data_IF_345716123212
#
_entry.id   IF_345716123212
#
_cell.length_a   1.000
_cell.length_b   1.000
_cell.length_c   1.000
_cell.angle_alpha   90.00
_cell.angle_beta   90.00
_cell.angle_gamma   90.00
#
_symmetry.space_group_name_H-M   'P 1'
#
loop_
_entity.id
_entity.type
_entity.pdbx_description
1 polymer ?
#
# COMPACT_ATOMS: atom_id res chain seq x y z
N UNK A 1 17.25 11.07 1.66
CA UNK A 1 15.84 10.40 1.97
C UNK A 1 16.19 8.43 2.54
N UNK A 2 15.22 8.52 3.74
CA UNK A 2 15.10 7.17 4.56
C UNK A 2 13.56 6.60 4.06
N UNK A 3 13.62 5.61 2.92
CA UNK A 3 12.07 4.81 3.07
C UNK A 3 12.02 3.40 4.08
N UNK A 4 11.47 3.22 4.88
CA UNK A 4 11.12 2.13 5.79
C UNK A 4 9.97 1.14 5.41
N UNK A 5 10.16 -0.26 4.90
CA UNK A 5 8.84 -0.45 4.65
C UNK A 5 8.04 -1.78 5.54
N UNK A 6 8.81 -1.78 6.51
CA UNK A 6 8.55 -2.65 7.68
C UNK A 6 7.15 -1.92 8.67
N UNK A 7 6.41 -2.78 9.20
CA UNK A 7 5.47 -2.24 10.29
C UNK A 7 5.35 -1.54 10.84
N UNK A 8 7.03 -0.93 11.36
CA UNK A 8 7.05 -0.18 12.72
C UNK A 8 6.70 -0.95 13.92
N UNK A 9 6.69 -2.03 14.26
CA UNK A 9 6.96 -2.70 15.13
C UNK A 9 7.86 -2.41 16.57
N UNK A 10 7.87 -1.95 17.44
CA UNK A 10 8.57 -1.99 18.59
C UNK A 10 9.97 -2.99 18.65
N UNK A 11 9.96 -4.21 18.67
CA UNK A 11 11.02 -5.12 18.53
C UNK A 11 11.86 -5.21 17.12
N UNK A 12 11.69 -4.62 16.03
CA UNK A 12 11.97 -4.19 14.53
C UNK A 12 13.55 -3.85 14.76
N UNK A 13 14.15 -4.77 14.31
CA UNK A 13 15.74 -4.11 14.37
C UNK A 13 16.22 -3.38 13.66
N UNK A 14 15.29 -3.19 12.63
CA UNK A 14 15.54 -1.92 11.50
C UNK A 14 15.47 -0.86 11.80
N UNK A 15 14.47 -0.49 12.63
CA UNK A 15 14.60 0.88 13.22
C UNK A 15 15.83 1.08 13.65
N UNK A 16 16.56 0.04 14.91
CA UNK A 16 17.03 0.65 15.65
C UNK A 16 18.78 0.88 14.68
N UNK A 17 18.94 -0.23 13.86
CA UNK A 17 19.69 -0.25 12.82
C UNK A 17 19.53 1.29 11.96
N UNK A 18 18.40 1.71 11.68
CA UNK A 18 18.37 3.10 10.78
C UNK A 18 18.38 4.09 11.87
N UNK A 19 18.02 4.21 12.87
CA UNK A 19 18.43 5.14 14.02
C UNK A 19 19.90 5.33 14.04
N UNK A 20 20.31 4.97 14.57
CA UNK A 20 21.92 4.35 14.71
C UNK A 20 22.65 5.00 13.38
N UNK A 21 22.15 4.91 12.28
CA UNK A 21 22.89 5.30 11.02
C UNK A 21 22.53 6.87 10.78
N UNK A 22 21.52 7.50 11.04
CA UNK A 22 20.65 8.68 10.85
C UNK A 22 21.26 9.68 12.22
N UNK A 23 21.78 8.95 13.28
CA UNK A 23 22.26 9.87 14.49
C UNK A 23 24.24 9.79 13.78
N UNK A 24 24.96 9.32 12.60
CA UNK A 24 26.24 9.07 12.44
C UNK A 24 26.05 10.00 11.46
N UNK A 25 24.98 10.35 10.11
CA UNK A 25 24.85 11.09 9.35
C UNK A 25 24.58 12.52 9.42
N UNK A 26 23.72 12.38 10.46
CA UNK A 26 23.39 14.17 11.31
C UNK A 26 24.97 14.58 11.94
N UNK A 27 25.19 14.03 12.76
CA UNK A 27 26.87 14.10 12.87
C UNK A 27 27.90 15.14 11.60
N UNK A 28 27.18 13.86 10.45
CA UNK A 28 28.18 14.53 8.96
C UNK A 28 27.09 15.58 8.27
N UNK A 29 26.47 16.33 8.98
CA UNK A 29 25.64 17.74 8.56
C UNK A 29 24.80 17.03 7.69
N UNK A 30 24.30 16.23 7.47
CA UNK A 30 23.51 15.49 6.48
C UNK A 30 21.75 15.59 6.87
N UNK A 31 21.17 16.38 5.71
CA UNK A 31 19.61 16.22 6.16
C UNK A 31 19.09 15.20 5.93
N UNK A 32 18.25 14.96 6.31
CA UNK A 32 17.49 13.18 6.17
C UNK A 32 15.84 13.49 6.38
N UNK A 33 15.50 13.06 5.36
CA UNK A 33 13.58 13.08 4.99
C UNK A 33 13.17 11.54 5.57
N UNK A 34 12.16 11.39 6.03
CA UNK A 34 12.05 10.23 6.82
C UNK A 34 10.50 9.78 5.91
N UNK A 35 10.51 8.37 5.83
CA UNK A 35 9.34 8.11 5.30
C UNK A 35 8.66 6.55 5.55
N UNK A 36 7.66 5.99 5.80
CA UNK A 36 7.68 4.98 6.50
C UNK A 36 5.97 4.81 5.48
N UNK A 37 6.51 3.31 4.83
CA UNK A 37 6.02 3.59 3.46
C UNK A 37 4.18 2.64 3.90
N UNK A 38 4.74 2.04 5.38
CA UNK A 38 3.05 1.61 5.81
C UNK A 38 2.22 2.45 5.86
N UNK A 39 2.88 3.64 6.59
CA UNK A 39 1.97 4.58 6.88
C UNK A 39 1.37 5.67 5.86
N UNK A 40 2.33 5.22 5.23
CA UNK A 40 1.72 6.22 3.44
C UNK A 40 1.43 4.93 2.50
N UNK A 41 0.43 4.14 2.74
CA UNK A 41 0.09 3.08 2.02
C UNK A 41 -1.02 3.31 1.09
N UNK A 42 -1.64 4.26 1.23
CA UNK A 42 -2.19 4.80 0.54
C UNK A 42 -2.03 5.88 -0.92
N UNK A 43 -0.86 6.54 -0.35
CA UNK A 43 0.09 7.45 -1.31
C UNK A 43 1.26 6.60 -2.07
N UNK A 44 1.59 5.21 -1.77
CA UNK A 44 2.84 4.64 -2.13
C UNK A 44 3.36 5.24 -3.77
N UNK A 45 2.27 5.60 -4.49
CA UNK A 45 2.88 6.13 -6.18
C UNK A 45 3.32 7.63 -6.08
N UNK A 46 3.26 8.08 -5.35
CA UNK A 46 3.33 9.32 -4.98
C UNK A 46 5.14 9.48 -4.21
N UNK A 47 5.03 8.76 -3.49
CA UNK A 47 6.93 8.52 -2.72
C UNK A 47 7.99 8.77 -3.65
N UNK A 48 7.84 8.16 -4.84
CA UNK A 48 8.90 8.29 -5.69
C UNK A 48 9.26 10.13 -6.15
N UNK A 49 8.09 10.79 -6.13
CA UNK A 49 8.50 12.03 -6.39
C UNK A 49 8.97 12.98 -5.18
N UNK A 50 9.17 12.41 -4.04
CA UNK A 50 9.95 13.04 -2.92
C UNK A 50 11.23 13.18 -2.96
N UNK A 51 12.08 11.96 -3.50
CA UNK A 51 13.52 12.17 -4.25
C UNK A 51 13.98 12.76 -4.93
N UNK A 52 13.41 14.23 -5.38
CA UNK A 52 13.59 15.19 -6.11
C UNK A 52 14.96 15.86 -5.95
N UNK A 53 15.16 15.74 -4.50
CA UNK A 53 16.41 16.68 -4.09
C UNK A 53 17.39 15.78 -3.55
N UNK A 54 16.71 14.79 -3.26
CA UNK A 54 17.88 13.74 -2.39
C UNK A 54 19.06 13.38 -3.26
N UNK A 55 20.39 13.06 -2.72
CA UNK A 55 21.63 12.69 -3.30
C UNK A 55 21.83 11.31 -3.03
N UNK A 56 21.16 10.45 -2.01
CA UNK A 56 20.62 9.73 -1.89
C UNK A 56 19.93 9.01 -1.60
N UNK A 57 19.25 7.39 -1.06
CA UNK A 57 18.59 7.42 -0.40
C UNK A 57 18.89 5.57 0.64
N UNK A 58 17.95 5.65 1.40
CA UNK A 58 18.26 4.43 1.96
C UNK A 58 16.98 3.53 2.01
N UNK A 59 17.00 2.61 1.24
CA UNK A 59 15.83 1.53 1.46
C UNK A 59 16.04 0.31 2.54
N UNK A 60 15.07 0.60 3.77
CA UNK A 60 15.18 -0.15 4.40
C UNK A 60 14.31 -1.10 4.79
N UNK A 61 13.83 -2.13 5.29
CA UNK A 61 12.70 -3.60 5.33
C UNK A 61 13.26 -4.41 6.52
N UNK A 62 12.44 -5.20 6.86
CA UNK A 62 12.05 -6.06 7.49
C UNK A 62 11.89 -7.54 7.02
N UNK A 63 12.70 -8.29 6.87
CA UNK A 63 12.17 -9.75 5.84
C UNK A 63 10.85 -10.09 6.75
N UNK A 64 9.62 -10.20 5.72
CA UNK A 64 7.93 -10.64 6.04
C UNK A 64 8.16 -11.79 4.83
N UNK A 65 7.38 -13.02 5.19
CA UNK A 65 6.96 -13.93 4.03
C UNK A 65 8.61 -14.20 3.16
N UNK A 66 9.11 -14.24 3.97
CA UNK A 66 10.60 -14.69 3.15
C UNK A 66 11.00 -13.61 1.85
N UNK A 67 11.03 -12.53 2.39
CA UNK A 67 10.98 -11.33 1.07
C UNK A 67 10.72 -9.59 1.58
N UNK A 68 11.34 -8.85 1.28
CA UNK A 68 11.56 -7.79 1.35
C UNK A 68 9.91 -6.98 1.73
N UNK A 69 8.68 -7.75 1.69
CA UNK A 69 7.42 -7.28 2.26
C UNK A 69 6.84 -6.54 0.99
N UNK A 70 5.50 -6.36 1.19
CA UNK A 70 4.41 -6.20 0.03
C UNK A 70 4.58 -4.68 -0.26
N UNK A 71 5.10 -3.78 0.95
CA UNK A 71 4.76 -2.30 1.00
C UNK A 71 6.02 -1.92 -0.13
N UNK A 72 7.17 -2.67 0.46
CA UNK A 72 8.46 -2.02 -0.21
C UNK A 72 8.60 -2.94 -2.05
N UNK A 73 7.94 -3.43 -1.89
CA UNK A 73 7.53 -4.24 -3.51
C UNK A 73 6.65 -3.05 -4.04
N UNK A 74 5.79 -3.10 -3.44
CA UNK A 74 5.03 -1.83 -3.90
C UNK A 74 5.98 -0.26 -4.40
N UNK A 75 6.65 -0.50 -3.62
CA UNK A 75 7.37 1.11 -3.72
C UNK A 75 8.03 0.79 -4.55
N UNK A 76 8.82 0.39 -4.68
CA UNK A 76 9.68 -0.20 -5.84
C UNK A 76 8.72 -0.44 -7.37
N UNK A 77 7.38 -0.97 -7.25
CA UNK A 77 6.59 -0.71 -8.74
C UNK A 77 6.46 0.86 -8.58
N UNK A 78 6.21 1.24 -7.65
CA UNK A 78 5.70 2.72 -7.95
C UNK A 78 7.20 3.48 -8.77
N UNK A 79 8.44 3.11 -8.09
CA UNK A 79 9.47 3.79 -9.02
C UNK A 79 9.89 3.40 -10.22
N UNK A 80 8.97 2.34 -10.66
CA UNK A 80 9.14 1.81 -12.09
C UNK A 80 8.24 2.73 -12.99
N UNK A 81 6.72 2.80 -12.41
CA UNK A 81 6.19 3.23 -12.73
C UNK A 81 5.73 4.87 -13.30
N UNK A 82 6.22 5.79 -11.74
CA UNK A 82 5.78 6.90 -11.69
C UNK A 82 7.13 7.71 -11.62
N UNK A 83 8.36 7.08 -10.82
CA UNK A 83 10.03 8.09 -10.89
C UNK A 83 10.35 8.51 -12.13
N UNK A 84 11.55 9.41 -11.72
CA UNK A 84 11.82 10.01 -12.60
C UNK A 84 13.27 9.19 -12.79
N UNK A 85 13.36 8.68 -14.01
CA UNK A 85 14.27 7.77 -14.51
C UNK A 85 15.86 8.75 -14.68
N UNK A 86 15.97 9.91 -15.12
CA UNK A 86 16.90 10.99 -14.88
C UNK A 86 17.54 10.61 -13.64
N UNK A 87 16.52 11.62 -12.17
CA UNK A 87 16.73 11.51 -11.25
C UNK A 87 17.46 10.10 -10.67
N UNK A 88 16.49 9.03 -10.74
CA UNK A 88 17.23 7.63 -10.28
C UNK A 88 18.28 7.30 -10.88
N UNK A 89 18.72 8.00 -12.05
CA UNK A 89 20.31 7.00 -12.21
C UNK A 89 21.16 7.65 -12.17
N UNK A 90 21.18 9.51 -11.16
CA UNK A 90 21.91 9.94 -10.22
C UNK A 90 21.76 9.75 -8.83
N UNK A 91 20.99 8.73 -8.01
CA UNK A 91 20.41 8.84 -6.94
C UNK A 91 20.86 7.38 -6.51
N UNK A 92 22.31 7.55 -5.48
CA UNK A 92 22.57 6.43 -4.40
C UNK A 92 21.72 6.12 -3.85
N UNK A 93 22.02 4.47 -3.72
CA UNK A 93 21.12 3.71 -2.78
C UNK A 93 21.90 2.17 -1.74
N UNK A 94 21.55 2.82 -0.77
CA UNK A 94 21.88 1.85 0.31
C UNK A 94 20.70 1.07 0.75
N UNK A 95 20.40 -0.70 0.85
CA UNK A 95 19.71 -1.16 1.34
C UNK A 95 19.96 -1.45 2.99
N UNK A 96 19.32 -1.87 3.47
CA UNK A 96 18.79 -2.21 4.74
C UNK A 96 18.07 -2.70 4.85
N UNK A 97 18.23 -4.50 5.33
CA UNK A 97 17.74 -5.75 5.50
C UNK A 97 17.71 -6.17 6.79
N UNK A 98 16.90 -6.17 7.77
CA UNK A 98 17.09 -7.09 8.80
C UNK A 98 16.28 -8.23 9.20
N UNK A 99 16.19 -8.85 9.66
CA UNK A 99 15.42 -10.37 9.75
C UNK A 99 15.73 -10.96 11.14
N UNK A 100 14.29 -11.25 11.82
CA UNK A 100 14.13 -12.14 12.72
C UNK A 100 14.42 -13.54 12.64
N UNK A 101 14.31 -14.45 11.38
CA UNK A 101 14.04 -15.39 10.67
C UNK A 101 15.36 -15.67 9.98
N UNK A 102 15.11 -15.82 8.70
CA UNK A 102 16.34 -15.86 7.39
C UNK A 102 15.78 -14.91 5.95
N UNK A 103 16.48 -14.60 5.09
CA UNK A 103 16.34 -14.02 4.21
C UNK A 103 17.15 -12.77 3.86
N UNK A 104 17.68 -12.15 4.85
CA UNK A 104 18.22 -10.93 4.83
C UNK A 104 18.97 -10.61 3.26
N UNK A 105 19.95 -11.70 3.29
CA UNK A 105 21.06 -11.36 2.41
C UNK A 105 20.30 -11.52 0.82
N UNK A 106 19.35 -12.25 0.39
CA UNK A 106 18.30 -12.36 -0.64
C UNK A 106 17.68 -11.09 -0.79
N UNK A 107 16.92 -10.63 0.90
CA UNK A 107 16.23 -9.29 0.64
C UNK A 107 17.19 -8.29 -0.10
N UNK A 108 18.55 -7.83 0.70
CA UNK A 108 19.70 -7.07 0.14
C UNK A 108 19.86 -7.33 -1.16
N UNK A 109 20.08 -8.46 -1.61
CA UNK A 109 20.62 -8.57 -3.39
C UNK A 109 18.99 -7.97 -3.79
N UNK A 110 17.83 -8.60 -3.40
CA UNK A 110 16.49 -7.91 -4.10
C UNK A 110 16.71 -6.61 -4.30
N UNK A 111 16.79 -5.68 -3.12
CA UNK A 111 16.41 -4.26 -3.20
C UNK A 111 17.62 -3.73 -4.23
N UNK A 112 18.82 -4.35 -4.10
CA UNK A 112 19.91 -3.66 -5.33
C UNK A 112 19.87 -4.05 -6.18
N UNK A 113 19.82 -4.96 -6.70
CA UNK A 113 19.40 -5.79 -7.91
C UNK A 113 17.55 -4.98 -8.68
N UNK A 114 17.13 -4.36 -7.40
CA UNK A 114 15.77 -3.75 -8.45
C UNK A 114 16.31 -2.44 -8.69
N UNK A 115 17.01 -1.66 -7.90
CA UNK A 115 17.53 -0.16 -7.77
C UNK A 115 18.02 -0.02 -9.02
N UNK A 116 19.09 -0.92 -9.44
CA UNK A 116 20.17 -0.95 -10.21
C UNK A 116 19.38 -0.86 -12.16
N UNK A 117 18.56 -2.09 -11.92
CA UNK A 117 17.52 -2.27 -12.98
C UNK A 117 16.70 -1.17 -12.81
N UNK A 118 16.30 -0.09 -11.90
CA UNK A 118 15.61 1.35 -12.29
C UNK A 118 16.29 2.12 -13.06
N UNK A 119 17.64 1.31 -12.52
CA UNK A 119 18.38 2.32 -13.57
C UNK A 119 19.56 3.45 -12.29
N UNK A 120 19.20 3.15 -11.10
CA UNK A 120 19.74 3.97 -9.90
C UNK A 120 20.90 2.97 -9.14
N UNK A 121 21.98 3.57 -8.22
CA UNK A 121 23.56 3.54 -8.10
C UNK A 121 23.60 2.62 -6.87
N UNK A 122 23.18 1.51 -7.05
CA UNK A 122 23.37 1.03 -5.34
C UNK A 122 24.88 0.92 -4.51
N UNK A 123 24.75 0.76 -3.31
CA UNK A 123 25.42 1.15 -2.45
C UNK A 123 25.85 -0.32 -1.80
N UNK A 124 27.06 -0.60 -1.53
CA UNK A 124 27.05 -1.91 -0.14
C UNK A 124 26.24 -2.12 0.78
N UNK A 125 25.31 -2.53 0.59
CA UNK A 125 23.94 -2.50 1.77
C UNK A 125 25.05 -3.28 3.45
N UNK A 126 23.62 -3.42 4.12
CA UNK A 126 23.94 -3.54 5.48
C UNK A 126 22.88 -5.17 5.78
N UNK A 127 22.76 -6.10 5.86
CA UNK A 127 22.37 -7.01 6.19
C UNK A 127 22.37 -7.60 7.43
N UNK A 128 21.60 -8.41 8.33
CA UNK A 128 21.51 -9.26 9.83
C UNK A 128 20.09 -10.13 9.99
N UNK A 129 21.22 -10.76 10.49
CA UNK A 129 19.84 -11.33 11.37
C UNK A 129 20.19 -11.61 13.33
N UNK A 130 18.90 -10.46 13.31
CA UNK A 130 19.00 -10.17 15.42
C UNK A 130 17.60 -11.78 15.86
N UNK A 131 18.40 -12.44 16.72
CA UNK A 131 17.75 -13.23 17.64
C UNK A 131 17.13 -12.30 18.83
N UNK A 132 17.79 -11.99 19.17
CA UNK A 132 18.04 -11.00 20.46
C UNK A 132 18.16 -9.96 20.28
N UNK A 133 16.93 -8.81 20.26
CA UNK A 133 17.24 -7.22 19.92
C UNK A 133 17.91 -6.92 21.23
N UNK A 134 17.83 -7.20 22.28
CA UNK A 134 18.70 -6.20 23.69
C UNK A 134 20.15 -7.10 23.30
N UNK A 135 20.11 -7.97 23.19
CA UNK A 135 22.10 -8.23 23.13
C UNK A 135 22.19 -8.14 22.23
N UNK A 136 21.67 -7.75 20.58
CA UNK A 136 22.38 -6.57 19.69
C UNK A 136 22.42 -5.16 19.79
N UNK A 137 21.44 -4.71 20.52
CA UNK A 137 21.65 -3.32 21.15
C UNK A 137 22.93 -3.32 21.51
N UNK A 138 23.27 -4.12 23.06
CA UNK A 138 24.32 -4.41 23.51
C UNK A 138 25.55 -4.31 23.40
N UNK A 139 25.69 -5.04 21.50
CA UNK A 139 27.00 -5.59 20.86
C UNK A 139 27.81 -4.31 20.35
N UNK A 140 28.49 -4.28 21.00
CA UNK A 140 29.50 -2.66 20.70
C UNK A 140 30.07 -2.75 18.96
N UNK A 141 30.58 -4.32 18.94
CA UNK A 141 30.97 -4.32 17.46
C UNK A 141 29.86 -4.54 16.45
N UNK A 142 28.89 -4.58 16.62
CA UNK A 142 27.68 -4.28 15.89
C UNK A 142 27.01 -3.01 15.85
N UNK A 143 27.18 -1.94 16.81
CA UNK A 143 27.39 -0.81 16.63
C UNK A 143 27.86 -0.08 15.87
N UNK A 144 29.35 -0.73 16.08
CA UNK A 144 30.46 -0.23 15.31
C UNK A 144 30.48 -0.45 13.71
N UNK A 145 30.25 -1.65 13.60
CA UNK A 145 29.43 -1.90 11.93
C UNK A 145 28.65 -1.00 11.38
N UNK A 146 27.27 -0.53 11.95
CA UNK A 146 26.53 0.05 12.01
C UNK A 146 26.75 1.68 11.39
N UNK A 147 27.95 2.48 12.28
CA UNK A 147 28.19 3.32 12.02
C UNK A 147 29.36 3.59 10.97
N UNK A 148 30.37 2.43 10.85
CA UNK A 148 30.82 2.50 9.70
C UNK A 148 30.82 2.62 8.10
N UNK A 149 28.74 2.17 8.26
CA UNK A 149 28.40 1.82 7.23
C UNK A 149 27.60 2.66 6.89
N UNK A 150 27.20 3.85 8.21
CA UNK A 150 26.55 5.20 7.14
C UNK A 150 27.47 6.61 6.93
N UNK A 151 29.13 6.03 7.40
CA UNK A 151 29.98 6.79 7.04
C UNK A 151 30.81 6.38 5.51
N UNK A 152 30.48 5.37 5.27
CA UNK A 152 30.97 4.62 3.80
C UNK A 152 29.58 5.59 2.97
N UNK A 153 28.45 5.13 3.36
CA UNK A 153 27.28 6.12 2.50
C UNK A 153 27.90 7.48 2.10
N UNK A 154 27.64 8.34 3.48
CA UNK A 154 28.42 9.29 3.13
C UNK A 154 29.58 9.66 2.19
N UNK A 155 30.85 8.84 2.43
CA UNK A 155 31.82 8.83 1.06
C UNK A 155 31.46 8.51 0.20
N UNK A 156 30.93 7.18 0.04
CA UNK A 156 30.46 7.32 -1.29
C UNK A 156 29.61 8.36 -1.79
N UNK A 157 28.66 8.61 -1.87
CA UNK A 157 27.64 9.69 -2.74
C UNK A 157 28.52 10.82 -2.44
N UNK A 158 29.46 11.27 -1.18
CA UNK A 158 29.98 12.90 -1.54
C UNK A 158 30.81 12.67 -2.66
N UNK A 159 31.86 11.43 -2.93
CA UNK A 159 33.26 11.35 -3.50
C UNK A 159 32.28 11.10 -5.21
N UNK A 160 31.03 10.90 -4.99
CA UNK A 160 30.48 10.19 -6.21
C UNK A 160 31.56 8.86 -6.65
N UNK A 161 31.54 7.95 -5.74
CA UNK A 161 32.11 6.47 -5.94
C UNK A 161 31.13 5.59 -7.08
N UNK A 162 31.73 5.55 -8.37
CA UNK A 162 31.35 4.39 -9.18
C UNK A 162 31.43 3.31 -8.63
N UNK A 163 30.32 2.15 -9.28
CA UNK A 163 30.60 0.35 -9.48
C UNK A 163 31.00 0.23 -10.47
N UNK A 164 31.75 -0.92 -10.89
CA UNK A 164 31.79 -1.75 -12.30
C UNK A 164 30.80 -1.90 -12.57
N UNK A 165 30.16 -2.03 -13.55
CA UNK A 165 28.94 -2.36 -14.80
C UNK A 165 28.55 -3.65 -14.33
N UNK A 166 27.31 -4.17 -14.24
CA UNK A 166 26.55 -5.64 -13.63
C UNK A 166 25.84 -5.82 -15.28
N UNK A 167 25.31 -7.30 -15.14
CA UNK A 167 24.74 -7.55 -15.84
C UNK A 167 23.11 -6.79 -15.97
N UNK A 168 22.94 -6.61 -15.13
CA UNK A 168 21.63 -5.99 -14.63
C UNK A 168 20.81 -4.80 -15.79
N UNK A 169 22.33 -4.19 -16.00
CA UNK A 169 22.33 -3.25 -17.38
C UNK A 169 21.50 -4.09 -18.81
N UNK A 170 21.89 -4.90 -18.72
CA UNK A 170 21.26 -5.70 -19.62
C UNK A 170 19.60 -5.40 -19.39
N UNK A 171 18.89 -6.55 -18.93
CA UNK A 171 17.77 -6.08 -18.28
C UNK A 171 17.36 -4.85 -18.53
N UNK A 172 17.75 -3.47 -17.72
CA UNK A 172 17.75 -2.15 -17.58
C UNK A 172 17.19 -2.15 -19.09
N UNK A 173 18.17 -1.91 -20.40
CA UNK A 173 17.52 -1.68 -21.81
C UNK A 173 16.69 -2.33 -22.31
N UNK A 174 16.84 -3.84 -21.55
CA UNK A 174 15.67 -4.86 -22.48
C UNK A 174 13.66 -4.16 -22.17
N UNK A 175 13.71 -3.76 -20.91
CA UNK A 175 12.96 -3.01 -20.33
C UNK A 175 12.42 -1.91 -20.29
N UNK A 176 13.46 -0.98 -20.89
CA UNK A 176 13.00 0.48 -21.05
C UNK A 176 12.33 0.47 -22.81
N UNK A 177 12.81 -0.65 -23.38
CA UNK A 177 12.83 -0.57 -24.57
C UNK A 177 10.56 -1.27 -24.89
N UNK A 178 10.89 -1.84 -23.69
CA UNK A 178 9.21 -2.35 -23.72
C UNK A 178 8.37 -1.38 -23.30
N UNK A 179 8.84 -0.51 -22.41
CA UNK A 179 8.10 0.94 -21.86
C UNK A 179 7.48 1.45 -23.37
N UNK A 180 8.65 2.18 -24.09
CA UNK A 180 9.02 3.00 -25.16
C UNK A 180 7.70 2.59 -26.24
N UNK A 181 7.47 1.06 -26.44
CA UNK A 181 6.34 0.47 -27.32
C UNK A 181 5.19 0.64 -27.09
N UNK A 182 4.58 1.16 -25.74
CA UNK A 182 3.23 0.95 -24.98
C UNK A 182 2.67 2.45 -24.82
N UNK A 183 3.04 3.57 -24.70
CA UNK A 183 2.78 4.41 -24.41
C UNK A 183 2.88 5.90 -26.07
N UNK A 184 1.86 6.24 -26.60
CA UNK A 184 1.85 7.06 -27.38
C UNK A 184 2.40 8.25 -26.87
N UNK A 185 2.57 9.45 -27.50
CA UNK A 185 3.24 10.65 -27.45
C UNK A 185 2.28 11.54 -26.61
N UNK A 186 0.82 11.50 -26.49
CA UNK A 186 0.37 12.11 -25.74
C UNK A 186 -0.23 11.18 -24.06
N UNK A 187 -0.12 10.08 -24.88
CA UNK A 187 -0.17 9.64 -22.79
C UNK A 187 0.75 9.73 -22.69
N UNK A 188 1.94 9.76 -22.78
CA UNK A 188 3.44 10.00 -22.43
C UNK A 188 3.69 11.20 -21.54
N UNK A 189 2.88 12.62 -22.56
CA UNK A 189 3.03 13.65 -22.22
C UNK A 189 1.71 14.04 -21.48
N UNK A 190 0.92 13.30 -20.82
CA UNK A 190 -0.30 13.56 -19.99
C UNK A 190 0.40 12.54 -18.93
N UNK A 191 0.97 11.54 -18.74
CA UNK A 191 1.68 11.36 -17.42
C UNK A 191 2.63 12.34 -17.25
N UNK A 192 3.23 12.81 -17.73
CA UNK A 192 4.64 13.76 -17.25
C UNK A 192 4.43 14.76 -16.89
N UNK A 193 3.23 15.23 -17.02
CA UNK A 193 2.08 16.60 -17.16
C UNK A 193 1.72 16.08 -15.18
N UNK A 194 0.73 14.60 -15.24
CA UNK A 194 0.31 14.18 -13.81
C UNK A 194 1.44 13.91 -12.89
N UNK A 195 2.93 13.70 -13.38
CA UNK A 195 3.81 13.62 -12.76
C UNK A 195 4.47 14.94 -12.39
N UNK A 196 4.35 16.23 -12.79
CA UNK A 196 5.71 17.42 -12.23
C UNK A 196 4.52 18.21 -12.57
N UNK A 197 3.31 18.54 -12.00
CA UNK A 197 2.51 19.51 -11.69
C UNK A 197 1.52 19.35 -10.43
N UNK A 198 2.19 19.74 -9.31
CA UNK A 198 1.23 19.55 -8.27
C UNK A 198 0.06 20.21 -7.89
N UNK A 199 -0.21 21.25 -8.91
CA UNK A 199 -1.08 22.64 -9.41
C UNK A 199 -2.16 21.46 -10.37
N UNK A 200 -1.59 20.49 -11.16
CA UNK A 200 -2.53 19.96 -11.75
C UNK A 200 -3.29 18.70 -11.02
N UNK A 201 -2.95 18.51 -10.44
CA UNK A 201 -3.78 17.09 -9.15
C UNK A 201 -4.38 17.76 -8.32
N UNK A 202 -4.16 19.25 -7.70
CA UNK A 202 -5.15 20.29 -6.82
C UNK A 202 -6.27 20.48 -8.44
N UNK A 203 -6.20 20.98 -9.49
CA UNK A 203 -7.17 21.43 -10.42
C UNK A 203 -8.09 20.32 -11.09
N UNK A 204 -7.42 18.75 -10.65
CA UNK A 204 -8.29 17.44 -11.06
C UNK A 204 -9.15 17.08 -9.85
N UNK A 205 -8.13 17.50 -8.88
CA UNK A 205 -9.04 17.11 -7.34
C UNK A 205 -10.45 17.94 -7.64
N UNK A 206 -10.41 19.42 -7.53
CA UNK A 206 -11.43 20.59 -7.93
C UNK A 206 -12.13 19.94 -9.11
N UNK A 207 -11.77 19.54 -10.36
CA UNK A 207 -12.83 19.31 -11.44
C UNK A 207 -13.50 17.97 -10.98
N UNK A 208 -13.07 16.86 -10.66
CA UNK A 208 -13.61 15.96 -10.09
C UNK A 208 -14.85 15.98 -9.10
N UNK A 209 -14.19 17.60 -7.97
CA UNK A 209 -15.42 17.72 -6.84
C UNK A 209 -16.74 18.38 -7.62
N UNK A 210 -16.02 19.46 -8.71
CA UNK A 210 -17.01 20.14 -9.43
C UNK A 210 -18.10 19.19 -10.75
N UNK A 211 -17.31 17.95 -10.84
CA UNK A 211 -18.11 16.94 -11.81
C UNK A 211 -19.18 16.31 -10.84
N UNK A 212 -18.41 15.85 -9.72
CA UNK A 212 -19.23 14.87 -8.47
C UNK A 212 -20.50 15.72 -8.11
N UNK A 213 -20.57 17.28 -8.02
CA UNK A 213 -21.62 18.41 -7.54
C UNK A 213 -22.44 18.89 -8.43
N UNK A 214 -22.25 18.84 -9.36
CA UNK A 214 -22.91 18.73 -10.97
C UNK A 214 -23.69 17.05 -11.17
N UNK A 215 -23.10 16.40 -11.19
CA UNK A 215 -23.92 15.12 -11.32
C UNK A 215 -24.20 14.36 -10.09
N UNK A 216 -24.42 15.57 -8.85
CA UNK A 216 -25.34 15.13 -7.31
C UNK A 216 -26.69 16.46 -7.98
N UNK A 217 -26.39 17.28 -9.03
CA UNK A 217 -27.27 18.25 -9.08
C UNK A 217 -27.95 17.58 -10.20
N UNK A 218 -27.90 17.35 -11.45
CA UNK A 218 -28.08 16.63 -12.39
C UNK A 218 -29.24 15.23 -11.99
N UNK A 219 -28.64 14.70 -11.08
CA UNK A 219 -29.70 13.08 -10.34
C UNK A 219 -31.00 13.58 -9.44
N UNK A 220 -31.70 15.22 -9.43
CA UNK A 220 -32.50 15.37 -8.84
C UNK A 220 -32.66 15.22 -7.26
N UNK A 221 -33.47 15.63 -6.78
CA UNK A 221 -33.99 15.38 -5.38
C UNK A 221 -34.62 13.84 -5.86
N UNK A 222 -34.89 13.17 -4.15
CA UNK A 222 -35.06 11.55 -4.43
C UNK A 222 -36.60 11.80 -4.28
N UNK A 223 -37.40 11.13 -5.38
CA UNK A 223 -38.38 10.81 -5.15
C UNK A 223 -38.61 9.89 -5.04
N UNK A 224 -39.46 10.16 -3.86
CA UNK A 224 -40.28 9.16 -3.03
C UNK A 224 -41.18 7.56 -3.34
N UNK A 225 -41.12 7.22 -4.39
CA UNK A 225 -41.93 6.03 -5.60
C UNK A 225 -40.73 5.28 -6.21
N UNK A 226 -39.88 4.75 -5.67
CA UNK A 226 -39.69 3.38 -6.57
C UNK A 226 -38.95 2.49 -5.37
N UNK A 227 -39.85 1.57 -6.23
CA UNK A 227 -40.27 0.17 -6.01
C UNK A 227 -39.15 -0.67 -5.04
N UNK A 228 -38.96 -0.76 -3.87
CA UNK A 228 -37.90 -1.68 -2.87
C UNK A 228 -37.79 -2.91 -3.49
N UNK A 229 -36.57 -3.27 -4.29
CA UNK A 229 -36.59 -4.13 -4.65
C UNK A 229 -35.64 -5.40 -3.43
N UNK A 230 -36.01 -6.38 -3.38
CA UNK A 230 -35.74 -7.40 -3.05
C UNK A 230 -36.04 -7.62 -1.16
N UNK A 231 -36.67 -5.65 -0.77
CA UNK A 231 -37.41 -6.13 0.61
C UNK A 231 -38.75 -7.08 0.56
N UNK A 232 -39.65 -7.14 -0.34
CA UNK A 232 -40.70 -8.27 -0.11
C UNK A 232 -40.21 -9.59 -0.14
N UNK A 233 -39.41 -10.08 -1.10
CA UNK A 233 -38.63 -11.17 -1.12
C UNK A 233 -38.40 -11.89 0.13
N UNK A 234 -37.62 -10.99 0.41
CA UNK A 234 -36.16 -11.29 1.73
C UNK A 234 -36.98 -11.34 2.81
N UNK A 235 -38.63 -10.35 3.09
CA UNK A 235 -39.63 -10.98 3.73
C UNK A 235 -40.57 -12.11 4.13
N UNK A 236 -40.62 -11.77 2.62
CA UNK A 236 -41.39 -13.73 2.62
C UNK A 236 -40.77 -14.79 3.26
N UNK A 237 -39.09 -15.03 2.81
CA UNK A 237 -37.90 -15.96 2.79
C UNK A 237 -37.76 -15.52 4.78
N UNK A 238 -38.70 -15.05 5.26
CA UNK A 238 -38.01 -15.33 6.76
C UNK A 238 -38.15 -16.03 7.42
N UNK A 239 -37.38 -16.80 8.32
CA UNK A 239 -38.02 -17.64 9.46
C UNK A 239 -37.62 -17.43 10.41
N UNK A 240 -38.11 -16.78 11.58
CA UNK A 240 -38.15 -16.64 12.80
C UNK A 240 -37.10 -17.43 13.82
N UNK A 241 -35.83 -17.37 14.44
CA UNK A 241 -35.08 -17.85 14.94
C UNK A 241 -34.88 -17.32 16.44
N UNK A 242 -35.47 -17.05 17.41
CA UNK A 242 -35.33 -16.97 18.75
C UNK A 242 -33.69 -16.50 19.08
N UNK A 243 -33.29 -17.61 18.95
CA UNK A 243 -31.73 -17.39 19.54
C UNK A 243 -30.71 -16.54 18.73
N UNK A 244 -31.13 -15.55 17.27
CA UNK A 244 -30.24 -14.97 16.67
C UNK A 244 -30.32 -14.11 16.46
N UNK A 245 -29.01 -13.02 16.53
CA UNK A 245 -29.31 -11.58 16.50
C UNK A 245 -28.08 -11.20 15.61
N UNK A 246 -28.15 -10.58 14.40
CA UNK A 246 -27.23 -9.73 13.71
C UNK A 246 -27.80 -8.98 12.59
N UNK A 247 -26.74 -7.83 12.04
CA UNK A 247 -27.30 -6.85 11.68
C UNK A 247 -26.16 -6.43 10.05
N UNK A 248 -26.77 -6.64 9.18
CA UNK A 248 -25.95 -6.84 7.92
C UNK A 248 -26.60 -5.26 6.96
N UNK A 249 -25.47 -4.79 6.03
CA UNK A 249 -25.66 -3.91 5.24
C UNK A 249 -24.95 -4.23 3.70
N UNK A 250 -26.26 -4.93 3.07
CA UNK A 250 -25.62 -4.85 1.92
C UNK A 250 -25.51 -4.00 0.34
N UNK A 251 -23.87 -3.82 0.00
CA UNK A 251 -24.16 -2.76 -1.10
C UNK A 251 -24.37 -3.72 -2.26
N UNK A 252 -25.20 -3.41 -2.76
CA UNK A 252 -25.96 -3.86 -4.36
C UNK A 252 -25.25 -3.31 -5.31
N UNK A 253 -24.75 -3.30 -6.23
CA UNK A 253 -24.21 -2.94 -7.68
C UNK A 253 -25.24 -2.54 -8.47
N UNK A 254 -25.21 -1.09 -8.67
CA UNK A 254 -26.37 -0.70 -9.19
C UNK A 254 -27.71 -0.25 -8.15
N UNK A 255 -27.61 -0.25 -7.03
CA UNK A 255 -28.33 0.58 -5.92
C UNK A 255 -27.89 1.26 -5.38
N UNK A 256 -28.74 2.72 -5.26
CA UNK A 256 -27.49 3.77 -4.37
C UNK A 256 -27.39 3.39 -2.99
N UNK A 257 -28.42 3.21 -2.39
CA UNK A 257 -28.74 3.10 -0.84
C UNK A 257 -28.37 1.39 -0.70
N UNK A 258 -27.16 1.05 0.68
CA UNK A 258 -27.08 0.07 1.21
C UNK A 258 -28.53 -0.49 1.45
N UNK A 259 -28.62 -2.27 1.48
CA UNK A 259 -29.67 -2.61 1.78
C UNK A 259 -29.33 -2.72 3.57
N UNK A 260 -30.20 -2.26 4.34
CA UNK A 260 -29.85 -2.63 5.52
C UNK A 260 -30.73 -4.12 5.91
N UNK A 261 -30.73 -4.95 6.53
CA UNK A 261 -31.34 -6.21 7.37
C UNK A 261 -30.68 -6.51 8.74
N UNK A 262 -31.31 -6.27 9.74
CA UNK A 262 -31.23 -6.80 10.92
C UNK A 262 -32.62 -7.99 11.32
N UNK A 263 -31.92 -9.14 12.64
CA UNK A 263 -32.31 -9.61 13.03
C UNK A 263 -32.61 -9.90 14.60
N UNK A 264 -32.75 -9.65 15.18
CA UNK A 264 -32.97 -9.10 17.06
C UNK A 264 -34.35 -9.96 17.42
N UNK A 265 -34.50 -10.71 18.56
CA UNK A 265 -35.51 -11.56 18.84
C UNK A 265 -36.37 -11.91 18.29
N UNK A 266 -36.18 -12.67 17.37
CA UNK A 266 -36.74 -13.22 15.79
C UNK A 266 -37.84 -12.41 15.50
N UNK A 267 -37.70 -10.84 15.20
CA UNK A 267 -38.19 -10.05 14.49
C UNK A 267 -37.37 -9.70 13.29
N UNK A 268 -37.66 -9.49 11.92
CA UNK A 268 -36.69 -8.72 11.16
C UNK A 268 -36.92 -7.06 10.85
N UNK A 269 -35.86 -6.82 10.70
CA UNK A 269 -35.98 -5.29 10.14
C UNK A 269 -34.94 -4.71 8.62
N UNK A 270 -35.81 -4.54 7.97
CA UNK A 270 -35.50 -4.24 6.55
C UNK A 270 -35.66 -2.89 5.71
N UNK A 271 -34.98 -2.20 5.64
CA UNK A 271 -34.89 -0.87 4.31
C UNK A 271 -33.76 -0.58 4.06
N UNK A 272 -34.43 0.59 3.01
CA UNK A 272 -32.82 0.90 2.64
C UNK A 272 -32.07 1.95 2.91
N UNK A 273 -31.29 2.58 3.73
CA UNK A 273 -30.43 3.50 4.29
C UNK A 273 -29.25 2.80 5.36
N UNK A 274 -28.39 3.88 5.80
CA UNK A 274 -27.14 3.77 5.92
C UNK A 274 -27.51 4.00 7.91
N UNK A 275 -27.04 2.60 8.83
CA UNK A 275 -26.97 2.36 9.58
C UNK A 275 -25.99 2.85 10.60
N UNK A 276 -25.94 3.05 11.92
CA UNK A 276 -24.21 3.34 12.87
C UNK A 276 -23.78 1.64 13.23
N UNK A 277 -25.06 1.06 13.52
CA UNK A 277 -24.23 -0.45 14.27
C UNK A 277 -24.57 -1.16 13.00
N UNK A 278 -23.37 -1.97 12.41
CA UNK A 278 -23.81 -3.00 11.35
C UNK A 278 -22.60 -3.78 12.16
N UNK A 279 -23.26 -5.46 12.24
CA UNK A 279 -22.31 -6.62 12.61
C UNK A 279 -21.15 -6.85 11.09
N UNK A 280 -22.16 -6.75 10.18
CA UNK A 280 -21.25 -7.11 8.17
C UNK A 280 -21.82 -6.49 7.24
N UNK A 281 -21.00 -6.05 6.82
CA UNK A 281 -21.42 -5.12 5.67
C UNK A 281 -20.98 -6.18 4.45
N UNK A 282 -21.69 -6.53 3.03
CA UNK A 282 -21.37 -7.61 2.44
C UNK A 282 -21.59 -6.02 0.84
N UNK A 283 -20.55 -6.40 0.18
CA UNK A 283 -20.57 -6.05 -1.44
C UNK A 283 -21.03 -7.72 -2.12
N UNK A 284 -22.20 -7.10 -3.36
CA UNK A 284 -22.26 -8.49 -3.94
C UNK A 284 -23.09 -7.78 -5.25
N UNK A 285 -23.27 -8.43 -6.22
CA UNK A 285 -24.03 -7.76 -7.83
C UNK A 285 -25.64 -8.52 -7.46
N UNK A 286 -26.47 -7.71 -8.40
CA UNK A 286 -27.35 -7.36 -8.26
C UNK A 286 -28.34 -9.37 -8.25
N UNK A 287 -27.83 -10.34 -9.57
CA UNK A 287 -27.60 -11.44 -9.97
C UNK A 287 -27.09 -12.28 -8.65
N UNK A 288 -26.35 -12.33 -7.99
CA UNK A 288 -25.73 -13.01 -6.70
C UNK A 288 -26.93 -13.01 -5.62
N UNK A 289 -27.41 -11.58 -5.26
CA UNK A 289 -28.42 -11.14 -4.38
C UNK A 289 -29.81 -11.93 -4.49
N UNK A 290 -29.92 -11.91 -5.76
CA UNK A 290 -31.03 -12.93 -6.33
C UNK A 290 -31.00 -13.85 -6.32
N UNK A 291 -29.79 -14.83 -7.03
CA UNK A 291 -29.67 -16.20 -6.60
C UNK A 291 -29.59 -16.84 -5.55
N UNK A 292 -29.48 -15.82 -4.01
CA UNK A 292 -29.75 -15.97 -2.92
C UNK A 292 -31.08 -16.18 -2.87
N UNK A 293 -31.67 -15.35 -2.88
CA UNK A 293 -33.08 -15.01 -2.25
C UNK A 293 -33.63 -16.34 -3.07
N UNK A 294 -33.23 -16.57 -4.33
CA UNK A 294 -34.03 -17.39 -4.98
C UNK A 294 -33.47 -19.32 -4.55
N UNK A 295 -32.60 -19.52 -3.53
CA UNK A 295 -32.58 -20.63 -2.69
C UNK A 295 -31.63 -21.51 -3.91
N UNK A 296 -31.48 -20.49 -4.85
CA UNK A 296 -29.87 -21.13 -5.73
C UNK A 296 -28.80 -21.72 -5.62
N UNK A 297 -28.19 -20.68 -4.34
CA UNK A 297 -27.06 -20.67 -3.91
C UNK A 297 -27.06 -19.78 -2.40
N UNK A 298 -26.18 -20.31 -1.72
CA UNK A 298 -26.13 -19.85 -0.11
C UNK A 298 -25.16 -18.72 0.05
N UNK A 299 -25.06 -17.86 0.84
CA UNK A 299 -24.22 -16.49 1.16
C UNK A 299 -22.81 -17.10 1.35
N UNK A 300 -22.89 -18.16 2.21
CA UNK A 300 -21.48 -19.27 2.32
C UNK A 300 -20.70 -19.30 0.54
N UNK A 301 -21.31 -19.74 0.13
CA UNK A 301 -20.91 -20.41 -1.08
C UNK A 301 -20.74 -19.10 -2.04
N UNK A 302 -21.73 -17.89 -1.86
CA UNK A 302 -21.17 -16.83 -2.90
C UNK A 302 -19.79 -16.00 -2.02
N UNK A 303 -19.49 -16.47 -0.65
CA UNK A 303 -18.21 -15.43 -0.43
C UNK A 303 -17.11 -16.49 -0.60
N UNK A 304 -17.49 -18.05 -0.40
CA UNK A 304 -16.17 -18.73 -1.08
C UNK A 304 -15.87 -18.96 -2.56
N UNK A 305 -16.76 -18.55 -3.42
CA UNK A 305 -16.47 -18.08 -4.85
C UNK A 305 -16.25 -17.05 -5.24
N UNK A 306 -15.82 -15.49 -3.94
CA UNK A 306 -15.36 -14.64 -4.17
C UNK A 306 -16.63 -13.51 -5.12
N UNK A 307 -17.55 -14.43 -5.45
CA UNK A 307 -19.07 -13.58 -5.14
C UNK A 307 -19.59 -12.20 -4.82
N UNK A 308 -18.84 -12.91 -3.43
CA UNK A 308 -19.35 -11.54 -2.36
C UNK A 308 -18.21 -11.45 -1.42
N UNK A 309 -18.29 -9.78 -1.63
CA UNK A 309 -17.31 -9.40 -0.47
C UNK A 309 -17.70 -9.21 0.87
N UNK A 310 -16.85 -9.77 1.77
CA UNK A 310 -17.45 -9.51 3.13
C UNK A 310 -16.60 -8.40 4.19
N UNK A 311 -17.08 -7.48 4.71
CA UNK A 311 -16.31 -7.28 6.50
C UNK A 311 -16.87 -7.17 7.46
N UNK A 312 -16.37 -7.58 8.44
CA UNK A 312 -17.04 -8.28 9.52
C UNK A 312 -16.32 -7.00 10.53
N UNK A 313 -16.74 -5.77 11.16
CA UNK A 313 -16.23 -5.47 12.31
C UNK A 313 -16.48 -6.02 13.81
N UNK A 314 -15.18 -6.59 14.38
CA UNK A 314 -14.63 -7.20 15.53
C UNK A 314 -14.85 -5.90 15.89
N UNK A 315 -15.54 -5.93 17.06
CA UNK A 315 -15.96 -5.42 18.31
C UNK A 315 -14.76 -5.87 19.32
N UNK A 316 -13.85 -5.01 19.39
CA UNK A 316 -13.18 -5.71 20.90
C UNK A 316 -14.12 -5.63 21.88
N UNK A 317 -14.29 -6.41 22.54
CA UNK A 317 -14.93 -6.78 23.92
C UNK A 317 -13.72 -6.01 24.94
N UNK A 318 -13.80 -4.96 25.27
CA UNK A 318 -13.28 -4.19 26.62
C UNK A 318 -14.06 -5.12 27.89
N UNK A 319 -13.08 -6.19 28.22
CA UNK A 319 -13.32 -6.81 29.95
C UNK A 319 -12.07 -6.00 30.58
#
# INVERSE_FOLDING_TARGET
DRYYGGRGLLDDPTLYVLKKMEDVLRELRVNIERFNIYEHKNEIATLPLTFKEADGIILATTIEWLGIGGYMQQFLDACWLYGDKEKISHTYMQPIVMSTTYGEREGELTLMNAWEILGGLPCAGLCGYVEDLVEFKQNKDYTLIIEKKAENLYRTISQKIKNLPTSNQAVKQSVLRTQQLNLTPQESEQLSKYVSDDTYVKQQKEDIEELASMFKDMLGKPDDDMDTPFVKELESHFVSTEDFAASYSFIIEGIKKPLYVAIENGELEIHYGQEDKIDVVAKLSRDVLQSIIDGRMTFQRAFMTGETVSYTHLRAHET
#
